data_IF_563293296825
#
_entry.id   IF_563293296825
#
_cell.length_a   1.000
_cell.length_b   1.000
_cell.length_c   1.000
_cell.angle_alpha   90.00
_cell.angle_beta   90.00
_cell.angle_gamma   90.00
#
_symmetry.space_group_name_H-M   'P 1'
#
loop_
_entity.id
_entity.type
_entity.pdbx_description
1 polymer ?
#
# COMPACT_ATOMS: atom_id res chain seq x y z
N UNK A 1 9.41 69.65 6.88
CA UNK A 1 8.72 68.20 5.99
C UNK A 1 9.69 67.34 5.66
N UNK A 2 10.91 66.86 6.89
CA UNK A 2 11.99 65.64 6.43
C UNK A 2 11.34 64.02 7.24
N UNK A 3 10.30 64.70 7.89
CA UNK A 3 10.14 63.70 9.01
C UNK A 3 8.94 62.64 8.17
N UNK A 4 8.14 63.54 7.50
CA UNK A 4 7.01 62.58 6.45
C UNK A 4 7.50 60.97 5.54
N UNK A 5 9.18 61.92 5.29
CA UNK A 5 9.64 61.20 3.98
C UNK A 5 10.26 59.34 4.80
N UNK A 6 10.31 59.79 6.03
CA UNK A 6 11.06 58.81 7.02
C UNK A 6 9.73 57.74 7.09
N UNK A 7 9.08 58.20 7.66
CA UNK A 7 7.11 57.01 8.06
C UNK A 7 7.44 56.44 6.23
N UNK A 8 7.45 57.38 5.62
CA UNK A 8 6.57 56.23 4.34
C UNK A 8 7.42 55.53 4.00
N UNK A 9 8.79 55.64 4.36
CA UNK A 9 9.62 54.55 4.25
C UNK A 9 9.85 53.11 4.59
N UNK A 10 9.50 53.88 6.37
CA UNK A 10 9.20 52.70 7.19
C UNK A 10 7.96 51.88 6.61
N UNK A 11 7.38 52.23 5.98
CA UNK A 11 6.06 51.65 5.98
C UNK A 11 5.93 50.61 5.17
N UNK A 12 6.51 51.26 4.01
CA UNK A 12 7.43 50.06 2.87
C UNK A 12 8.03 49.32 2.75
N UNK A 13 8.81 49.73 3.88
CA UNK A 13 9.59 48.40 4.32
C UNK A 13 8.71 47.30 5.13
N UNK A 14 7.90 47.48 5.74
CA UNK A 14 6.85 46.82 6.98
C UNK A 14 5.68 45.93 5.94
N UNK A 15 5.66 46.84 4.59
CA UNK A 15 4.71 45.70 3.41
C UNK A 15 5.82 44.67 2.74
N UNK A 16 6.92 44.24 2.85
CA UNK A 16 8.05 43.80 1.80
C UNK A 16 8.45 42.31 2.61
N UNK A 17 7.86 42.46 3.80
CA UNK A 17 7.73 41.19 5.50
C UNK A 17 6.58 40.22 5.05
N UNK A 18 5.74 40.74 4.09
CA UNK A 18 4.72 39.30 4.31
C UNK A 18 4.84 38.45 2.59
N UNK A 19 6.37 38.31 2.42
CA UNK A 19 6.11 37.49 1.38
C UNK A 19 6.93 35.93 2.29
N UNK A 20 5.90 35.69 2.72
CA UNK A 20 5.75 34.10 3.64
C UNK A 20 6.03 33.33 2.03
N UNK A 21 6.88 33.02 1.54
CA UNK A 21 6.49 31.47 1.23
C UNK A 21 6.32 31.00 2.09
N UNK A 22 4.99 30.02 1.47
CA UNK A 22 4.54 28.93 2.20
C UNK A 22 5.22 27.94 1.02
N UNK A 23 6.22 27.36 1.96
CA UNK A 23 6.58 25.79 1.47
C UNK A 23 5.66 25.13 1.62
N UNK A 24 4.98 24.96 0.54
CA UNK A 24 3.92 23.69 0.26
C UNK A 24 4.81 22.89 0.48
N UNK A 25 5.53 22.24 1.74
CA UNK A 25 5.46 20.84 2.10
C UNK A 25 4.60 20.18 0.86
N UNK A 26 4.48 19.34 0.20
CA UNK A 26 3.57 18.42 -0.39
C UNK A 26 3.86 17.38 0.97
N UNK A 27 3.22 17.72 1.72
CA UNK A 27 2.93 16.15 2.44
C UNK A 27 2.97 15.24 2.16
N UNK A 28 3.80 14.42 1.33
CA UNK A 28 3.86 13.19 0.55
C UNK A 28 3.34 12.21 1.55
N UNK A 29 1.96 11.84 2.07
CA UNK A 29 1.60 11.12 3.00
C UNK A 29 2.08 10.18 2.25
N UNK A 30 3.16 9.48 2.85
CA UNK A 30 3.51 7.98 2.70
C UNK A 30 2.57 7.17 2.90
N UNK A 31 1.62 6.55 2.45
CA UNK A 31 1.03 5.57 2.93
C UNK A 31 1.95 4.51 3.25
N UNK A 32 1.77 4.60 4.42
CA UNK A 32 2.59 3.27 5.01
C UNK A 32 1.93 2.14 5.09
N UNK A 33 1.96 1.11 4.37
CA UNK A 33 1.36 0.10 4.67
C UNK A 33 1.43 -1.06 5.90
N UNK A 34 0.36 -1.51 6.14
CA UNK A 34 0.47 -2.46 7.62
C UNK A 34 1.63 -3.48 7.69
N UNK A 35 2.05 -4.34 6.17
CA UNK A 35 2.83 -5.34 6.24
C UNK A 35 3.86 -5.35 4.96
N UNK A 36 4.98 -5.67 4.97
CA UNK A 36 5.85 -5.74 3.48
C UNK A 36 5.19 -7.46 2.95
N UNK A 37 5.43 -7.51 1.51
CA UNK A 37 5.19 -8.23 0.65
C UNK A 37 6.54 -9.19 0.94
N UNK A 38 6.46 -11.00 1.29
CA UNK A 38 7.63 -11.55 1.38
C UNK A 38 7.76 -12.14 0.09
N UNK A 39 9.15 -12.46 -0.63
CA UNK A 39 9.63 -12.60 -1.80
C UNK A 39 10.29 -13.12 -1.66
N UNK A 40 9.78 -14.93 -1.52
CA UNK A 40 10.73 -15.84 -0.87
C UNK A 40 10.08 -17.04 -2.00
N UNK A 41 10.22 -18.36 -2.47
CA UNK A 41 10.04 -18.85 -3.42
C UNK A 41 9.70 -20.50 -2.35
N UNK A 42 10.14 -20.89 -1.54
CA UNK A 42 10.33 -21.55 -0.72
C UNK A 42 9.52 -21.79 0.40
N UNK A 43 8.80 -20.00 0.59
CA UNK A 43 7.73 -19.77 1.37
C UNK A 43 6.58 -20.27 0.91
N UNK A 44 6.78 -19.48 -0.56
CA UNK A 44 5.06 -19.49 -1.49
C UNK A 44 5.27 -21.18 -2.12
N UNK A 45 6.08 -22.14 -1.96
CA UNK A 45 5.64 -23.55 -2.13
C UNK A 45 5.69 -24.18 -0.85
N UNK A 46 5.37 -23.78 0.17
CA UNK A 46 5.42 -24.30 1.42
C UNK A 46 4.01 -23.57 2.17
N UNK A 47 3.04 -22.90 1.97
CA UNK A 47 2.07 -21.95 1.74
C UNK A 47 0.73 -23.14 1.80
N UNK A 48 0.24 -23.52 2.38
CA UNK A 48 -1.16 -24.83 2.09
C UNK A 48 -2.20 -23.52 2.24
N UNK A 49 -3.31 -24.16 1.69
CA UNK A 49 -4.11 -22.86 1.10
C UNK A 49 -5.30 -23.00 2.12
N UNK A 50 -5.80 -21.34 2.80
CA UNK A 50 -6.38 -20.78 3.61
C UNK A 50 -7.66 -20.81 3.35
N UNK A 51 -8.68 -21.14 4.45
CA UNK A 51 -10.25 -20.83 4.29
C UNK A 51 -10.60 -19.38 4.34
N UNK A 52 -10.65 -18.72 3.74
CA UNK A 52 -11.08 -17.51 3.75
C UNK A 52 -11.99 -16.90 2.10
N UNK A 53 -12.86 -15.64 1.93
CA UNK A 53 -13.32 -15.77 0.88
C UNK A 53 -13.10 -13.99 0.93
N UNK A 54 -12.31 -13.74 -0.15
CA UNK A 54 -12.34 -12.35 -1.01
C UNK A 54 -13.33 -11.09 -0.60
N UNK A 55 -13.32 -10.44 -0.29
CA UNK A 55 -14.72 -9.60 0.22
C UNK A 55 -14.23 -8.27 -0.87
N UNK A 56 -13.14 -7.54 -0.67
CA UNK A 56 -12.53 -6.70 -1.67
C UNK A 56 -11.27 -6.57 -1.65
N UNK A 57 -10.61 -5.79 -2.85
CA UNK A 57 -8.73 -5.99 -3.33
C UNK A 57 -8.61 -4.60 -3.65
N UNK A 58 -7.80 -3.59 -3.53
CA UNK A 58 -7.97 -2.42 -3.79
C UNK A 58 -6.31 -1.91 -4.03
N UNK A 59 -5.61 -1.97 -4.59
CA UNK A 59 -4.08 -1.07 -5.20
C UNK A 59 -4.46 0.46 -4.84
N UNK A 60 -3.58 1.30 -3.93
CA UNK A 60 -3.61 2.54 -3.46
C UNK A 60 -1.78 2.91 -3.41
N UNK A 61 -1.57 3.93 -4.27
CA UNK A 61 -0.23 4.17 -4.02
C UNK A 61 0.87 2.52 -4.54
N UNK A 62 0.71 2.43 -3.44
CA UNK A 62 2.04 1.06 -2.99
C UNK A 62 1.68 0.05 -2.48
N UNK A 63 0.43 0.38 -1.82
CA UNK A 63 -0.14 -0.50 -0.95
C UNK A 63 -1.51 -1.50 -1.56
N UNK A 64 -1.60 -2.48 -1.59
CA UNK A 64 -2.73 -3.18 -1.99
C UNK A 64 -3.15 -3.85 -0.51
N UNK A 65 -4.77 -3.18 -0.32
CA UNK A 65 -5.31 -3.02 0.85
C UNK A 65 -6.55 -4.58 0.51
N UNK A 66 -6.06 -5.57 1.11
CA UNK A 66 -7.39 -6.65 0.91
C UNK A 66 -8.00 -6.85 2.10
N UNK A 67 -9.62 -7.25 1.64
CA UNK A 67 -10.46 -7.35 2.43
C UNK A 67 -11.15 -8.97 2.51
N UNK A 68 -11.16 -9.53 3.28
CA UNK A 68 -11.20 -11.06 3.80
C UNK A 68 -12.03 -11.39 4.50
N UNK A 69 -13.19 -12.38 4.33
CA UNK A 69 -14.40 -12.95 5.46
C UNK A 69 -13.39 -14.21 5.86
N UNK A 70 -13.95 -14.90 7.13
CA UNK A 70 -13.23 -16.10 7.55
C UNK A 70 -14.21 -16.19 8.72
N UNK A 71 -14.04 -17.97 8.74
CA UNK A 71 -14.72 -18.00 10.34
C UNK A 71 -13.99 -17.77 11.40
N UNK A 72 -14.40 -17.17 12.96
CA UNK A 72 -13.84 -16.82 13.76
C UNK A 72 -14.55 -16.30 14.80
N UNK A 73 -13.38 -15.69 15.48
CA UNK A 73 -14.00 -15.75 17.18
C UNK A 73 -13.86 -13.55 17.22
N UNK A 74 -13.07 -13.54 16.13
CA UNK A 74 -13.01 -11.77 16.44
C UNK A 74 -12.39 -11.09 15.17
N UNK A 75 -11.13 -12.36 14.88
CA UNK A 75 -9.89 -11.80 14.03
C UNK A 75 -9.00 -11.36 14.27
N UNK A 76 -8.70 -10.73 15.45
CA UNK A 76 -7.69 -10.27 16.36
C UNK A 76 -6.38 -11.21 15.93
N UNK A 77 -6.51 -12.59 16.21
CA UNK A 77 -5.24 -12.92 16.25
C UNK A 77 -5.15 -13.43 14.93
N UNK A 78 -5.44 -13.26 13.71
CA UNK A 78 -5.38 -13.66 12.56
C UNK A 78 -4.31 -13.08 11.61
N UNK A 79 -3.63 -13.50 11.40
CA UNK A 79 -1.92 -13.27 10.61
C UNK A 79 -2.16 -13.09 9.03
N UNK A 80 -2.35 -12.24 8.27
CA UNK A 80 -2.30 -12.40 6.65
C UNK A 80 -0.81 -12.10 6.34
N UNK A 81 -0.36 -12.96 5.31
CA UNK A 81 0.61 -13.04 4.97
C UNK A 81 0.88 -12.91 3.42
N UNK A 82 1.05 -11.92 2.64
CA UNK A 82 1.50 -11.82 0.74
C UNK A 82 2.69 -12.41 0.65
N UNK A 83 3.29 -13.69 -0.01
CA UNK A 83 3.75 -14.04 -0.63
C UNK A 83 4.00 -14.45 -2.15
N UNK A 84 4.99 -13.67 -2.61
CA UNK A 84 5.69 -13.81 -4.11
C UNK A 84 6.31 -15.31 -4.28
N UNK A 85 6.30 -15.81 -5.29
CA UNK A 85 6.81 -16.61 -5.83
C UNK A 85 8.06 -16.82 -6.53
N UNK A 86 8.64 -15.20 -6.66
CA UNK A 86 9.57 -14.43 -7.46
C UNK A 86 9.97 -15.01 -8.92
N UNK A 87 8.93 -15.95 -9.45
CA UNK A 87 8.82 -16.00 -10.81
C UNK A 87 7.69 -15.00 -11.36
N UNK A 88 8.71 -14.61 -12.37
CA UNK A 88 8.48 -13.41 -13.34
C UNK A 88 7.94 -13.96 -15.08
N UNK A 89 6.78 -13.68 -15.31
CA UNK A 89 6.53 -14.47 -16.86
C UNK A 89 6.70 -13.26 -17.61
N UNK A 90 7.77 -13.24 -18.66
CA UNK A 90 7.99 -12.42 -19.87
C UNK A 90 6.94 -11.86 -21.04
N UNK A 91 5.76 -11.04 -19.93
CA UNK A 91 4.59 -10.12 -21.25
C UNK A 91 5.31 -9.42 -20.93
N UNK A 92 3.47 -8.56 -21.94
CA UNK A 92 4.05 -7.08 -21.59
C UNK A 92 2.10 -6.47 -21.12
N UNK A 93 2.00 -5.84 -19.85
CA UNK A 93 3.29 -6.11 -18.81
C UNK A 93 3.56 -7.48 -18.25
N UNK A 94 4.87 -7.50 -17.70
CA UNK A 94 5.33 -8.67 -16.81
C UNK A 94 4.37 -8.88 -15.49
N UNK A 95 4.30 -10.45 -15.25
CA UNK A 95 3.44 -10.76 -14.18
C UNK A 95 3.86 -11.55 -13.19
N UNK A 96 3.47 -11.41 -11.96
CA UNK A 96 4.44 -11.96 -11.05
C UNK A 96 3.06 -12.73 -10.05
N UNK A 97 3.17 -13.90 -9.48
CA UNK A 97 2.42 -14.80 -8.93
C UNK A 97 2.65 -14.98 -7.47
N UNK A 98 1.65 -14.20 -6.99
CA UNK A 98 1.38 -14.35 -5.36
C UNK A 98 0.63 -15.50 -4.46
N UNK A 99 0.54 -15.71 -3.65
CA UNK A 99 -0.17 -16.25 -2.48
C UNK A 99 -0.78 -14.67 -1.75
N UNK A 100 -1.89 -15.53 -0.74
CA UNK A 100 -2.02 -14.91 -0.05
C UNK A 100 -2.37 -15.80 1.39
N UNK A 101 -1.65 -15.79 2.14
CA UNK A 101 -1.58 -17.13 3.36
C UNK A 101 -2.74 -16.38 4.47
N UNK A 102 -3.63 -16.87 5.12
CA UNK A 102 -4.34 -16.58 6.43
C UNK A 102 -3.74 -17.62 7.65
N UNK A 103 -3.09 -17.04 8.75
CA UNK A 103 -3.08 -18.18 9.70
C UNK A 103 -3.93 -17.38 10.71
N UNK A 104 -4.98 -18.64 11.37
CA UNK A 104 -6.00 -18.90 11.87
C UNK A 104 -6.47 -19.87 12.75
N UNK A 105 -6.42 -19.44 14.09
CA UNK A 105 -6.41 -20.55 15.21
C UNK A 105 -7.30 -20.17 16.20
N UNK A 106 -8.45 -19.26 15.96
CA UNK A 106 -9.94 -19.24 16.37
C UNK A 106 -10.91 -20.41 16.16
N UNK A 107 -11.16 -20.88 16.51
CA UNK A 107 -12.18 -21.95 16.56
C UNK A 107 -13.90 -21.97 16.52
N UNK A 108 -14.25 -20.45 16.67
CA UNK A 108 -15.64 -19.72 16.52
C UNK A 108 -16.18 -20.17 14.91
N UNK A 109 -17.60 -20.19 14.94
CA UNK A 109 -17.87 -20.58 13.18
C UNK A 109 -18.76 -19.30 12.96
N UNK A 110 -18.62 -18.07 13.67
CA UNK A 110 -19.21 -16.53 13.30
C UNK A 110 -18.21 -16.34 12.39
N UNK A 111 -18.69 -15.77 11.36
CA UNK A 111 -17.74 -14.76 10.35
C UNK A 111 -17.75 -13.63 10.31
N UNK A 112 -16.23 -13.52 10.24
CA UNK A 112 -15.87 -11.77 10.76
C UNK A 112 -15.12 -11.30 9.94
N UNK A 113 -14.75 -9.89 9.34
CA UNK A 113 -13.92 -9.51 7.94
C UNK A 113 -12.39 -8.91 8.52
N UNK A 114 -11.00 -8.84 7.76
CA UNK A 114 -10.26 -8.29 8.33
C UNK A 114 -10.21 -7.70 7.24
N UNK A 115 -9.56 -6.72 7.05
CA UNK A 115 -8.31 -5.77 6.01
C UNK A 115 -7.09 -5.76 6.65
N UNK A 116 -6.39 -5.64 5.78
CA UNK A 116 -4.66 -5.51 5.82
C UNK A 116 -4.16 -5.08 4.63
N UNK A 117 -3.75 -4.27 4.61
CA UNK A 117 -2.06 -3.77 3.90
C UNK A 117 -1.44 -4.25 3.46
N UNK A 118 -0.91 -4.45 2.57
CA UNK A 118 0.41 -5.14 1.51
C UNK A 118 1.57 -3.53 1.28
N UNK A 119 2.88 -3.52 0.98
CA UNK A 119 3.38 -2.90 0.70
C UNK A 119 3.84 -3.58 -0.58
N UNK A 120 3.85 -2.94 -2.21
CA UNK A 120 4.37 -3.55 -2.99
C UNK A 120 5.56 -3.33 -3.62
N UNK A 121 6.48 -2.55 -3.10
CA UNK A 121 7.75 -1.77 -3.38
C UNK A 121 8.76 -3.03 -3.98
N UNK A 122 8.68 -3.85 -3.28
CA UNK A 122 9.63 -5.19 -3.42
C UNK A 122 9.68 -5.84 -4.63
N UNK A 123 8.08 -5.64 -5.31
CA UNK A 123 7.07 -5.94 -6.53
C UNK A 123 7.58 -5.76 -7.95
N UNK A 124 8.12 -4.31 -7.74
CA UNK A 124 8.77 -3.49 -9.11
C UNK A 124 9.86 -4.39 -9.87
N UNK A 125 10.02 -3.81 -10.90
CA UNK A 125 10.61 -4.86 -12.24
C UNK A 125 11.51 -3.40 -12.35
N UNK A 126 12.23 -3.44 -12.64
CA UNK A 126 13.37 -2.52 -12.99
C UNK A 126 13.12 -2.31 -14.75
N UNK A 127 13.16 -0.87 -15.25
CA UNK A 127 12.45 -0.30 -16.71
C UNK A 127 11.47 -1.19 -16.95
N UNK A 128 10.03 -1.23 -16.24
CA UNK A 128 9.06 -1.20 -16.48
C UNK A 128 8.09 -0.22 -15.51
N UNK A 129 7.06 0.33 -15.39
CA UNK A 129 6.04 1.20 -15.13
C UNK A 129 4.94 0.24 -13.84
N UNK A 130 5.01 -0.71 -14.48
CA UNK A 130 3.51 -1.78 -14.44
C UNK A 130 3.98 -2.73 -14.10
N UNK A 131 3.18 -3.91 -13.58
CA UNK A 131 3.20 -5.49 -13.71
C UNK A 131 1.84 -5.73 -13.25
N UNK A 132 1.70 -6.93 -13.83
CA UNK A 132 0.34 -7.47 -13.30
C UNK A 132 0.70 -8.78 -12.27
N UNK A 133 -0.08 -8.37 -10.88
CA UNK A 133 -0.08 -9.36 -9.54
C UNK A 133 -1.15 -10.59 -9.74
N UNK A 134 -0.90 -12.17 -10.18
CA UNK A 134 -2.24 -12.83 -10.09
C UNK A 134 -1.66 -13.61 -8.43
N UNK A 135 -2.81 -13.35 -8.06
CA UNK A 135 -2.85 -13.80 -6.91
C UNK A 135 -3.32 -14.83 -6.56
N UNK A 136 -3.37 -16.17 -6.09
CA UNK A 136 -4.22 -17.38 -6.07
C UNK A 136 -5.83 -16.60 -5.42
N UNK A 137 -6.60 -17.45 -5.81
CA UNK A 137 -8.05 -17.54 -5.27
C UNK A 137 -8.82 -15.77 -5.21
N UNK A 138 -7.81 -15.11 -6.44
CA UNK A 138 -8.68 -13.89 -6.29
C UNK A 138 -9.22 -14.10 -7.74
N UNK A 139 -10.41 -13.12 -7.54
CA UNK A 139 -11.29 -13.66 -8.92
C UNK A 139 -11.08 -12.56 -9.78
N UNK A 140 -9.92 -11.86 -10.73
CA UNK A 140 -9.21 -11.32 -11.51
C UNK A 140 -7.64 -10.86 -10.98
N UNK A 141 -6.76 -10.58 -12.03
CA UNK A 141 -5.66 -10.13 -11.85
C UNK A 141 -5.45 -8.78 -11.65
N UNK A 142 -4.62 -8.42 -10.90
CA UNK A 142 -4.27 -6.92 -10.16
C UNK A 142 -3.61 -6.43 -11.27
N UNK A 143 -3.47 -5.17 -11.45
CA UNK A 143 -2.57 -4.24 -12.23
C UNK A 143 -1.69 -3.14 -11.11
N UNK A 144 -0.30 -3.21 -10.60
CA UNK A 144 0.48 -2.27 -9.74
C UNK A 144 0.90 -1.10 -10.85
N UNK A 145 0.65 0.00 -10.94
CA UNK A 145 1.26 1.15 -11.92
C UNK A 145 2.26 1.44 -10.65
N UNK A 146 3.48 2.44 -11.06
CA UNK A 146 4.52 2.48 -10.53
C UNK A 146 5.51 3.40 -10.77
#
# INVERSE_FOLDING_TARGET
>A
MKSSKIIFLFFFCLLLLNFQCDDDDDDVQTIMCDTEVIVDNSVYQAVEASFYSIVTSEIDGDCLAVNIAASGCGGETWVLTLIDSEDIAESMPPQRYLKLSLFNNEACLAIYNKIQSFNLTLLRIDGVNEVVLNIEDFPEPLIYAY
#
